data_IF_563338478226
#
_entry.id   IF_563338478226
#
_cell.length_a   1.000
_cell.length_b   1.000
_cell.length_c   1.000
_cell.angle_alpha   90.00
_cell.angle_beta   90.00
_cell.angle_gamma   90.00
#
_symmetry.space_group_name_H-M   'P 1'
#
loop_
_entity.id
_entity.type
_entity.pdbx_description
1 polymer ?
#
# COMPACT_ATOMS: atom_id res chain seq x y z
N UNK A 1 -12.41 14.61 -10.69
CA UNK A 1 -11.60 13.38 -11.15
C UNK A 1 -11.59 12.49 -10.08
N UNK A 2 -12.24 11.30 -9.38
CA UNK A 2 -12.55 10.67 -8.22
C UNK A 2 -10.68 10.43 -7.60
N UNK A 3 -10.80 10.36 -6.50
CA UNK A 3 -9.61 10.14 -5.71
C UNK A 3 -9.20 8.86 -6.40
N UNK A 4 -9.82 7.82 -6.59
CA UNK A 4 -8.91 6.39 -6.99
C UNK A 4 -8.70 6.87 -8.43
N UNK A 5 -9.28 7.58 -9.74
CA UNK A 5 -8.56 7.82 -10.68
C UNK A 5 -7.01 8.71 -10.56
N UNK A 6 -7.29 9.96 -9.73
CA UNK A 6 -5.90 10.48 -9.77
C UNK A 6 -5.07 10.16 -8.83
N UNK A 7 -5.05 8.99 -8.09
CA UNK A 7 -4.27 7.95 -7.43
C UNK A 7 -3.37 7.33 -8.76
N UNK A 8 -4.50 6.60 -9.86
CA UNK A 8 -3.59 5.75 -10.43
C UNK A 8 -2.58 6.60 -11.91
N UNK A 9 -3.67 8.25 -11.84
CA UNK A 9 -3.18 8.62 -12.97
C UNK A 9 -1.26 9.29 -12.16
N UNK A 10 -1.43 9.77 -11.23
CA UNK A 10 0.02 10.09 -10.19
C UNK A 10 0.82 8.42 -10.43
N UNK A 11 0.30 7.66 -9.94
CA UNK A 11 1.15 6.02 -10.45
C UNK A 11 1.67 6.17 -11.79
N UNK A 12 1.10 6.56 -12.76
CA UNK A 12 1.53 6.35 -14.15
C UNK A 12 2.34 7.56 -14.48
N UNK A 13 2.24 8.42 -13.95
CA UNK A 13 2.78 9.58 -14.31
C UNK A 13 4.71 9.37 -13.82
N UNK A 14 4.97 8.29 -12.82
CA UNK A 14 5.95 7.81 -12.36
C UNK A 14 6.99 6.90 -13.07
N UNK A 15 5.87 6.02 -14.01
CA UNK A 15 6.38 4.58 -14.61
C UNK A 15 7.14 4.86 -15.65
N UNK A 16 7.06 6.49 -16.08
CA UNK A 16 8.07 6.36 -17.32
C UNK A 16 9.39 7.02 -17.04
N UNK A 17 9.46 8.29 -16.36
CA UNK A 17 10.31 8.45 -15.13
C UNK A 17 11.43 7.41 -15.09
N UNK A 18 11.09 6.49 -13.94
CA UNK A 18 11.26 5.22 -13.42
C UNK A 18 11.90 4.56 -13.81
N UNK A 19 11.24 4.16 -15.02
CA UNK A 19 11.48 2.66 -16.39
C UNK A 19 12.81 3.64 -16.67
N UNK A 20 12.99 5.18 -16.97
CA UNK A 20 14.00 5.42 -17.92
C UNK A 20 15.54 5.80 -17.02
N UNK A 21 15.30 5.56 -15.68
CA UNK A 21 16.20 5.57 -15.06
C UNK A 21 17.10 4.44 -14.18
N UNK A 22 15.86 3.17 -14.20
CA UNK A 22 16.42 1.85 -14.20
C UNK A 22 17.89 1.34 -14.44
N UNK A 23 18.73 0.62 -13.87
CA UNK A 23 19.71 0.04 -13.88
C UNK A 23 19.56 -1.40 -14.77
N UNK A 24 20.71 -1.95 -15.14
CA UNK A 24 20.73 -3.29 -16.37
C UNK A 24 20.72 -4.01 -14.52
N UNK A 25 19.36 -4.97 -15.07
CA UNK A 25 19.01 -5.80 -13.81
C UNK A 25 18.03 -5.72 -13.00
N UNK A 26 17.32 -4.41 -12.83
CA UNK A 26 16.29 -3.81 -11.99
C UNK A 26 15.07 -3.82 -13.41
N UNK A 27 14.07 -4.07 -12.34
CA UNK A 27 12.84 -3.85 -12.84
C UNK A 27 11.87 -2.94 -12.12
N UNK A 28 10.49 -2.42 -12.74
CA UNK A 28 9.77 -1.84 -12.36
C UNK A 28 8.15 -2.29 -12.28
N UNK A 29 7.69 -2.45 -11.58
CA UNK A 29 6.02 -2.80 -11.87
C UNK A 29 5.14 -2.09 -10.78
N UNK A 30 3.51 -1.81 -10.95
CA UNK A 30 2.56 -1.12 -10.21
C UNK A 30 1.56 -1.93 -9.63
N UNK A 31 1.21 -1.78 -8.65
CA UNK A 31 0.17 -2.16 -7.89
C UNK A 31 0.23 -3.61 -7.35
N UNK A 32 1.42 -3.92 -7.42
CA UNK A 32 2.12 -5.64 -7.56
C UNK A 32 2.66 -5.74 -6.03
N UNK A 33 2.73 -7.07 -5.53
CA UNK A 33 3.41 -7.35 -3.83
C UNK A 33 4.84 -7.62 -3.72
N UNK A 34 4.95 -7.29 -2.66
CA UNK A 34 6.76 -7.45 -2.19
C UNK A 34 6.32 -8.57 -0.56
N UNK A 35 6.85 -9.83 -0.86
CA UNK A 35 6.89 -10.77 0.67
C UNK A 35 8.33 -10.57 1.19
N UNK A 36 8.11 -9.63 2.24
CA UNK A 36 9.13 -9.59 3.05
C UNK A 36 9.24 -10.51 4.18
N UNK A 37 8.52 -11.26 4.35
CA UNK A 37 8.17 -12.33 5.36
C UNK A 37 7.47 -13.37 4.90
N UNK A 38 7.85 -14.54 5.88
CA UNK A 38 6.05 -15.52 5.84
C UNK A 38 4.94 -15.14 6.22
N UNK A 39 4.86 -13.68 7.01
CA UNK A 39 4.36 -13.45 7.72
C UNK A 39 3.89 -11.90 7.41
N UNK A 40 4.47 -11.90 6.60
CA UNK A 40 4.62 -10.09 5.98
C UNK A 40 4.86 -10.07 4.16
N UNK A 41 3.47 -9.37 3.99
CA UNK A 41 3.00 -9.36 2.12
C UNK A 41 2.60 -7.69 2.32
N UNK A 42 3.08 -6.83 1.61
CA UNK A 42 2.96 -5.40 1.11
C UNK A 42 2.61 -5.33 -0.35
N UNK A 43 1.46 -4.70 -0.56
CA UNK A 43 1.06 -4.29 -2.26
C UNK A 43 1.96 -2.77 -2.32
N UNK A 44 2.85 -2.93 -2.93
CA UNK A 44 3.50 -1.09 -3.61
C UNK A 44 2.90 -0.59 -4.89
N UNK A 45 2.09 0.56 -4.62
CA UNK A 45 1.47 1.25 -5.85
C UNK A 45 2.29 1.40 -6.76
N UNK A 46 3.99 1.70 -6.75
CA UNK A 46 5.41 1.30 -7.45
C UNK A 46 6.05 0.59 -6.97
N UNK A 47 6.79 -0.12 -7.26
CA UNK A 47 8.28 -0.55 -6.84
C UNK A 47 8.96 -0.75 -7.72
N UNK A 48 10.28 -0.65 -7.44
CA UNK A 48 11.14 -1.10 -8.36
C UNK A 48 12.20 -2.53 -7.68
N UNK A 49 12.68 -3.50 -7.95
CA UNK A 49 13.06 -4.85 -7.75
C UNK A 49 14.59 -4.73 -8.90
N UNK A 50 14.99 -5.80 -8.06
CA UNK A 50 16.02 -7.13 -8.91
C UNK A 50 15.30 -7.99 -9.43
N UNK A 51 15.44 -7.96 -10.71
CA UNK A 51 14.75 -9.14 -12.18
C UNK A 51 15.01 -10.76 -11.00
N UNK A 52 15.84 -10.86 -10.52
CA UNK A 52 15.85 -12.11 -9.69
C UNK A 52 14.91 -13.09 -8.59
N UNK A 53 14.51 -11.34 -7.93
CA UNK A 53 13.19 -11.32 -6.76
C UNK A 53 11.72 -12.01 -7.49
N UNK A 54 11.79 -12.04 -8.58
CA UNK A 54 10.72 -12.01 -9.74
C UNK A 54 10.29 -13.79 -9.71
N UNK A 55 11.20 -14.16 -9.43
CA UNK A 55 11.60 -16.05 -9.87
C UNK A 55 10.22 -16.73 -9.11
N UNK A 56 9.44 -17.27 -10.60
CA UNK A 56 8.47 -18.45 -10.37
C UNK A 56 6.57 -17.94 -10.00
N UNK A 57 6.44 -17.35 -9.43
CA UNK A 57 5.24 -16.83 -9.11
C UNK A 57 5.11 -15.29 -9.79
N UNK A 58 3.95 -14.97 -10.02
CA UNK A 58 3.94 -13.48 -10.79
C UNK A 58 3.08 -13.08 -10.08
N UNK A 59 2.75 -13.23 -9.17
CA UNK A 59 2.06 -12.30 -7.41
C UNK A 59 2.75 -11.79 -6.75
N UNK A 60 4.04 -11.89 -6.96
CA UNK A 60 4.85 -11.27 -6.02
C UNK A 60 5.76 -10.95 -6.20
N UNK A 61 7.05 -10.20 -4.86
CA UNK A 61 8.58 -10.69 -5.34
C UNK A 61 8.75 -11.01 -4.22
N UNK A 62 10.02 -11.68 -4.03
CA UNK A 62 10.64 -12.31 -2.92
C UNK A 62 11.47 -11.07 -2.31
N UNK A 63 11.40 -11.26 -1.45
CA UNK A 63 12.75 -9.99 -0.33
C UNK A 63 12.11 -8.41 -0.67
N UNK A 64 12.69 -7.42 0.24
CA UNK A 64 12.73 -6.49 0.17
C UNK A 64 12.94 -5.87 -1.86
N UNK A 65 12.52 -4.64 -2.38
CA UNK A 65 12.51 -4.07 -3.35
C UNK A 65 13.66 -3.51 -2.68
N UNK A 66 14.08 -2.49 -4.18
CA UNK A 66 15.18 -1.78 -4.34
C UNK A 66 14.16 -0.04 -3.98
N UNK A 67 13.09 -0.02 -4.48
CA UNK A 67 12.50 1.06 -4.07
C UNK A 67 10.81 0.49 -3.81
N UNK A 68 10.43 1.03 -2.91
CA UNK A 68 8.78 1.07 -2.57
C UNK A 68 8.55 2.83 -2.72
N UNK A 69 6.90 2.14 -3.63
CA UNK A 69 6.36 3.90 -3.95
C UNK A 69 5.21 3.86 -3.31
N UNK A 70 4.48 5.07 -2.96
CA UNK A 70 3.11 4.68 -2.26
C UNK A 70 2.49 6.43 -2.40
N UNK A 71 1.39 6.53 -3.29
CA UNK A 71 0.82 7.32 -3.55
C UNK A 71 -0.82 7.60 -2.90
N UNK A 72 -0.26 8.34 -1.72
CA UNK A 72 -1.15 8.33 -0.32
C UNK A 72 -2.52 8.92 -1.00
N UNK A 73 -3.94 8.17 -0.63
CA UNK A 73 -4.95 8.54 -0.69
C UNK A 73 -5.25 9.21 0.90
N UNK A 74 -6.80 9.60 0.69
CA UNK A 74 -7.58 9.96 1.85
C UNK A 74 -7.08 9.12 3.19
N UNK A 75 -7.67 8.09 2.73
CA UNK A 75 -7.61 6.20 4.07
C UNK A 75 -6.09 6.08 4.21
N UNK A 76 -4.87 6.14 3.52
CA UNK A 76 -4.08 5.33 3.23
C UNK A 76 -3.15 6.85 4.42
N UNK A 77 -2.77 7.87 3.82
CA UNK A 77 -2.18 8.89 4.42
C UNK A 77 -1.59 8.72 5.60
N UNK A 78 -2.14 8.46 6.64
CA UNK A 78 -1.19 8.18 7.86
C UNK A 78 -0.51 6.77 8.24
N UNK A 79 -1.05 5.52 7.17
CA UNK A 79 -0.17 4.28 7.49
C UNK A 79 0.88 4.92 6.34
N UNK A 80 1.00 5.37 5.33
CA UNK A 80 1.92 5.07 3.98
C UNK A 80 3.32 6.58 4.87
N UNK A 81 2.89 7.58 5.58
CA UNK A 81 3.73 8.20 6.41
C UNK A 81 4.01 7.61 7.39
N UNK A 82 3.48 6.52 7.88
CA UNK A 82 3.63 6.26 9.55
C UNK A 82 4.10 4.44 9.54
N UNK A 83 2.88 3.65 9.90
CA UNK A 83 3.14 2.25 9.80
C UNK A 83 3.93 1.68 8.58
N UNK A 84 3.91 2.16 7.52
CA UNK A 84 4.13 1.59 6.04
C UNK A 84 5.73 1.71 5.87
N UNK A 85 6.22 2.92 6.19
CA UNK A 85 7.66 3.26 6.55
C UNK A 85 8.10 2.55 7.28
N UNK A 86 8.01 2.54 8.74
CA UNK A 86 8.17 1.79 9.50
C UNK A 86 8.72 0.02 9.51
N UNK A 87 7.63 -0.22 8.98
CA UNK A 87 7.28 -1.96 8.13
C UNK A 87 8.67 -1.74 7.26
N UNK A 88 9.01 -0.91 5.99
CA UNK A 88 10.06 -1.02 5.72
C UNK A 88 11.05 -0.70 5.76
N UNK A 89 11.43 -0.20 6.69
CA UNK A 89 12.43 0.24 7.43
C UNK A 89 13.71 -1.19 8.34
N UNK A 90 12.16 -1.80 8.84
CA UNK A 90 12.55 -3.11 9.88
C UNK A 90 12.65 -4.21 8.61
N UNK A 91 12.44 -4.45 7.52
CA UNK A 91 12.86 -4.83 6.04
C UNK A 91 13.81 -4.69 5.50
N UNK A 92 14.58 -3.60 5.76
CA UNK A 92 16.18 -3.22 4.73
C UNK A 92 15.45 -2.62 3.27
N UNK A 93 14.31 -1.88 3.05
CA UNK A 93 14.19 -1.72 1.81
C UNK A 93 14.70 -0.40 1.76
N UNK A 94 15.80 -0.02 0.79
CA UNK A 94 16.52 0.62 0.53
C UNK A 94 15.93 1.85 0.37
N UNK A 95 15.15 2.26 -0.01
CA UNK A 95 14.29 3.61 -0.33
C UNK A 95 12.97 3.39 -0.37
N UNK A 96 12.27 4.36 0.37
CA UNK A 96 10.62 4.33 0.20
C UNK A 96 10.38 5.98 0.07
N UNK A 97 9.44 6.40 -0.84
CA UNK A 97 9.13 7.72 -1.24
C UNK A 97 7.59 7.60 -0.92
N UNK A 98 7.29 8.66 -0.90
CA UNK A 98 5.47 8.98 -0.64
C UNK A 98 5.37 9.90 -1.52
N UNK A 99 4.39 9.85 -2.04
CA UNK A 99 3.55 10.55 -3.41
C UNK A 99 3.08 11.42 -2.52
N UNK A 100 2.33 12.67 -2.62
CA UNK A 100 1.42 13.53 -1.27
C UNK A 100 0.93 14.60 -2.53
N UNK A 101 -0.32 14.53 -3.01
CA UNK A 101 -0.40 16.10 -3.24
C UNK A 101 -1.68 16.68 -2.51
N UNK A 102 -1.24 17.68 -1.63
CA UNK A 102 -2.05 18.97 -0.64
C UNK A 102 -2.55 20.08 -1.28
N UNK A 103 -3.28 20.65 -0.82
CA UNK A 103 -4.00 22.08 -1.67
C UNK A 103 -2.87 22.68 -2.16
N UNK A 104 -1.68 23.13 -1.88
CA UNK A 104 -0.53 23.58 -2.02
C UNK A 104 0.30 22.87 -3.55
N UNK A 105 0.14 21.59 -3.41
CA UNK A 105 1.04 21.01 -4.59
C UNK A 105 0.92 19.61 -4.44
N UNK A 106 2.18 18.92 -5.32
CA UNK A 106 2.42 17.46 -5.04
C UNK A 106 3.85 18.25 -4.55
N UNK A 107 4.08 16.87 -3.68
CA UNK A 107 5.43 16.66 -2.66
C UNK A 107 6.05 14.68 -3.21
N UNK A 108 7.09 14.91 -2.63
CA UNK A 108 7.73 13.99 -2.71
C UNK A 108 8.12 13.00 -1.55
N UNK A 109 8.03 12.90 -0.55
CA UNK A 109 8.55 12.34 0.56
C UNK A 109 9.97 10.88 0.33
N UNK A 110 10.74 11.43 0.30
CA UNK A 110 11.66 10.58 0.27
C UNK A 110 12.85 9.99 1.41
N UNK A 111 12.82 8.66 1.74
CA UNK A 111 13.20 7.71 2.53
C UNK A 111 14.71 7.33 2.03
N UNK A 112 15.65 7.45 2.86
CA UNK A 112 16.54 5.98 2.36
C UNK A 112 17.45 5.45 3.46
N UNK A 113 17.54 4.22 3.32
CA UNK A 113 18.18 3.44 4.46
C UNK A 113 19.83 3.87 4.75
N UNK A 114 19.61 4.29 5.95
CA UNK A 114 21.34 4.34 6.51
C UNK A 114 22.02 3.45 6.59
N UNK A 115 23.16 3.05 6.43
CA UNK A 115 24.06 2.25 6.93
C UNK A 115 24.02 1.59 8.51
N UNK A 116 23.21 2.18 9.11
CA UNK A 116 22.84 2.02 10.50
C UNK A 116 21.72 1.44 10.65
N UNK A 117 21.41 1.19 9.72
CA UNK A 117 19.54 0.04 9.61
C UNK A 117 18.28 1.18 9.43
N UNK A 118 18.08 2.29 9.32
CA UNK A 118 17.16 3.51 9.85
C UNK A 118 17.21 4.20 8.51
N UNK A 119 16.08 4.83 8.41
CA UNK A 119 15.63 5.70 7.62
C UNK A 119 15.62 6.95 8.28
N UNK A 120 16.86 7.86 7.55
CA UNK A 120 17.71 9.29 8.11
C UNK A 120 16.28 10.46 8.01
N UNK A 121 16.61 11.45 8.17
CA UNK A 121 16.26 12.59 8.42
C UNK A 121 15.40 12.52 6.78
N UNK A 122 13.87 11.83 6.54
CA UNK A 122 13.74 12.02 5.02
C UNK A 122 13.67 13.44 4.45
N UNK A 123 13.39 13.38 2.44
CA UNK A 123 14.23 14.51 2.15
C UNK A 123 12.10 14.88 1.63
N UNK A 124 11.93 16.34 1.91
CA UNK A 124 10.47 16.81 0.83
C UNK A 124 11.38 17.27 0.15
N UNK A 125 10.47 16.76 -1.38
CA UNK A 125 10.84 17.45 -2.45
C UNK A 125 9.50 18.09 -2.68
N UNK A 126 8.87 19.20 -2.44
CA UNK A 126 7.89 20.23 -2.71
C UNK A 126 7.72 20.94 -4.24
N UNK A 127 6.39 20.93 -4.91
CA UNK A 127 6.35 21.93 -6.06
C UNK A 127 7.13 23.36 -5.92
N UNK A 128 7.95 23.35 -7.59
CA UNK A 128 9.08 24.48 -7.88
C UNK A 128 9.87 24.05 -7.22
N UNK A 129 10.71 22.94 -6.46
CA UNK A 129 11.61 22.08 -6.44
C UNK A 129 12.09 21.05 -7.40
N UNK A 130 13.79 20.88 -7.32
CA UNK A 130 13.47 19.58 -7.76
C UNK A 130 15.18 19.23 -6.99
N UNK A 131 15.23 17.52 -6.69
CA UNK A 131 16.09 17.03 -6.29
C UNK A 131 16.49 15.74 -7.30
N UNK A 132 18.25 15.88 -6.99
CA UNK A 132 18.69 14.63 -7.84
C UNK A 132 19.24 13.51 -6.63
N UNK A 133 18.28 12.45 -6.50
CA UNK A 133 18.46 11.09 -5.83
C UNK A 133 19.65 10.03 -6.54
N UNK A 134 20.22 9.72 -5.86
CA UNK A 134 21.47 8.52 -6.72
C UNK A 134 20.77 7.10 -6.25
N UNK A 135 19.47 6.78 -4.99
CA UNK A 135 19.89 5.18 -4.34
C UNK A 135 17.84 5.25 -5.31
N UNK A 136 17.31 4.13 -5.82
CA UNK A 136 18.29 2.98 -6.00
C UNK A 136 19.09 3.53 -7.61
N UNK A 137 18.82 4.48 -7.92
CA UNK A 137 19.54 4.66 -9.26
C UNK A 137 19.46 6.50 -9.29
N UNK A 138 20.39 7.01 -9.95
CA UNK A 138 20.61 8.61 -10.47
C UNK A 138 19.14 8.96 -11.04
N UNK A 139 18.52 10.05 -10.79
CA UNK A 139 17.22 10.18 -10.81
C UNK A 139 16.69 11.66 -10.50
N UNK A 140 16.50 12.55 -11.41
CA UNK A 140 16.07 14.09 -10.82
C UNK A 140 14.21 13.83 -10.93
N UNK A 141 13.89 14.09 -9.35
CA UNK A 141 12.62 14.37 -9.07
C UNK A 141 11.97 15.83 -9.08
N UNK A 142 11.71 16.15 -9.72
CA UNK A 142 10.79 17.34 -9.80
C UNK A 142 9.36 17.62 -9.23
N UNK A 143 8.23 17.14 -8.64
CA UNK A 143 6.84 16.99 -8.57
C UNK A 143 6.14 17.45 -9.85
N UNK A 144 6.49 19.42 -9.67
CA UNK A 144 5.62 19.67 -10.73
C UNK A 144 5.84 19.38 -12.20
N UNK A 145 6.64 19.03 -13.10
CA UNK A 145 7.34 18.02 -14.04
C UNK A 145 6.72 16.72 -13.98
N UNK A 146 6.77 15.96 -12.73
CA UNK A 146 6.14 14.44 -13.29
C UNK A 146 4.38 14.85 -13.06
N UNK A 147 4.04 15.50 -12.09
CA UNK A 147 2.75 15.44 -11.77
C UNK A 147 1.78 16.63 -12.78
N UNK A 148 2.52 16.83 -13.79
CA UNK A 148 2.20 18.55 -14.28
C UNK A 148 0.49 18.03 -14.78
N UNK A 149 0.19 16.93 -14.73
CA UNK A 149 -1.57 16.19 -15.34
C UNK A 149 -2.81 16.40 -14.47
N UNK A 150 -2.31 17.35 -13.46
CA UNK A 150 -3.03 17.28 -12.57
C UNK A 150 -4.15 18.41 -12.98
N UNK A 151 -5.28 18.63 -12.85
CA UNK A 151 -6.23 19.17 -13.86
C UNK A 151 -6.54 20.74 -12.63
N UNK A 152 -6.51 22.23 -13.06
CA UNK A 152 -6.90 23.04 -12.27
C UNK A 152 -8.04 22.79 -11.92
N UNK A 153 -8.79 22.89 -10.77
CA UNK A 153 -10.26 22.42 -9.83
C UNK A 153 -11.03 23.07 -10.65
N UNK A 154 -11.78 21.71 -10.54
CA UNK A 154 -13.73 22.00 -10.79
C UNK A 154 -14.14 21.74 -9.16
N UNK A 155 -15.51 22.41 -9.28
CA UNK A 155 -15.95 22.46 -7.63
C UNK A 155 -16.96 21.22 -7.70
N UNK A 156 -17.31 20.86 -6.42
CA UNK A 156 -17.46 19.15 -6.12
C UNK A 156 -18.84 19.08 -6.41
N UNK A 157 -18.90 18.17 -7.23
CA UNK A 157 -20.29 17.00 -7.56
C UNK A 157 -20.99 15.79 -6.87
N UNK A 158 -21.79 16.25 -6.31
CA UNK A 158 -22.63 14.84 -5.40
C UNK A 158 -23.05 13.78 -6.42
N UNK A 159 -22.48 12.60 -5.89
CA UNK A 159 -23.11 11.73 -6.78
C UNK A 159 -23.97 10.91 -6.34
N UNK A 160 -24.50 9.84 -6.95
CA UNK A 160 -25.80 9.31 -6.41
C UNK A 160 -25.76 8.21 -5.90
N UNK A 161 -26.92 7.32 -5.44
CA UNK A 161 -27.56 5.95 -4.38
C UNK A 161 -27.64 5.12 -5.72
N UNK A 162 -27.13 4.24 -4.99
CA UNK A 162 -27.82 2.46 -6.12
C UNK A 162 -27.78 1.60 -5.04
N UNK A 163 -28.73 0.76 -5.53
CA UNK A 163 -29.52 -0.49 -4.57
C UNK A 163 -29.34 -1.94 -4.74
N UNK A 164 -29.47 -2.37 -4.16
CA UNK A 164 -29.19 -3.94 -3.19
C UNK A 164 -29.79 -5.04 -4.00
N UNK A 165 -29.17 -6.13 -4.18
CA UNK A 165 -29.47 -7.26 -3.71
C UNK A 165 -29.05 -8.75 -4.77
N UNK A 166 -27.98 -9.77 -4.39
CA UNK A 166 -28.50 -10.82 -3.74
C UNK A 166 -27.68 -11.74 -3.27
N UNK A 167 -27.50 -12.26 -2.57
CA UNK A 167 -26.45 -13.34 -1.49
C UNK A 167 -26.34 -14.37 -2.13
N UNK A 168 -25.37 -15.04 -2.25
CA UNK A 168 -25.02 -16.64 -2.33
C UNK A 168 -23.90 -16.98 -0.88
N UNK A 169 -23.61 -17.75 -0.67
CA UNK A 169 -23.06 -18.55 0.58
C UNK A 169 -21.80 -19.43 0.16
N UNK A 170 -20.68 -19.33 0.24
CA UNK A 170 -19.93 -20.86 0.64
C UNK A 170 -18.97 -20.81 2.14
N UNK A 171 -18.50 -21.79 2.31
CA UNK A 171 -17.97 -22.23 3.44
C UNK A 171 -16.49 -20.93 4.08
N UNK A 172 -16.62 -21.37 5.72
CA UNK A 172 -15.64 -20.31 5.85
C UNK A 172 -14.24 -21.27 5.51
N UNK A 173 -12.97 -20.57 5.80
CA UNK A 173 -11.47 -20.87 5.54
C UNK A 173 -11.00 -21.37 6.67
N UNK A 174 -10.49 -22.63 6.27
CA UNK A 174 -9.37 -23.43 6.87
C UNK A 174 -8.05 -22.23 7.32
N UNK A 175 -8.26 -21.66 8.56
CA UNK A 175 -7.90 -20.82 8.97
C UNK A 175 -7.04 -21.57 10.09
N UNK A 176 -5.55 -20.83 10.44
CA UNK A 176 -5.01 -21.22 11.82
C UNK A 176 -5.23 -20.77 13.20
N UNK A 177 -5.09 -21.39 14.26
CA UNK A 177 -5.72 -20.92 15.26
C UNK A 177 -5.84 -19.38 15.35
N UNK A 178 -6.84 -18.64 16.68
CA UNK A 178 -6.48 -17.15 17.09
C UNK A 178 -5.21 -16.50 17.38
N UNK A 179 -4.48 -17.66 17.63
CA UNK A 179 -3.39 -17.31 18.26
C UNK A 179 -2.33 -17.28 17.65
N UNK A 180 -1.96 -18.00 16.10
CA UNK A 180 -1.45 -18.74 15.41
C UNK A 180 -1.26 -17.07 14.27
N UNK A 181 0.02 -17.06 13.55
CA UNK A 181 0.13 -15.95 12.71
C UNK A 181 -0.76 -16.88 11.24
N UNK A 182 -1.40 -15.94 10.62
CA UNK A 182 -1.68 -16.06 9.26
C UNK A 182 -0.80 -15.93 8.29
N UNK A 183 0.10 -16.47 7.87
CA UNK A 183 0.57 -17.04 6.79
C UNK A 183 0.62 -16.53 5.31
N UNK A 184 1.63 -15.89 4.36
CA UNK A 184 1.23 -15.73 3.24
C UNK A 184 0.95 -16.72 2.37
N UNK A 185 1.25 -17.79 2.46
CA UNK A 185 0.54 -19.15 1.24
C UNK A 185 -0.89 -19.56 1.77
N UNK A 186 -1.73 -19.24 3.08
CA UNK A 186 -2.31 -19.30 3.01
C UNK A 186 -3.48 -18.04 3.28
N UNK A 187 -3.24 -16.44 2.92
CA UNK A 187 -3.88 -15.64 2.64
C UNK A 187 -3.74 -15.34 1.18
N UNK A 188 -3.36 -16.00 0.56
CA UNK A 188 -3.81 -15.80 -1.13
C UNK A 188 -4.69 -15.83 -1.67
N UNK A 189 -6.01 -16.22 -1.27
CA UNK A 189 -7.32 -16.73 -1.23
C UNK A 189 -8.26 -16.33 -0.78
N UNK A 190 -8.38 -15.03 0.04
CA UNK A 190 -9.56 -14.68 0.65
C UNK A 190 -10.10 -13.57 0.58
N UNK A 191 -11.29 -13.79 1.06
CA UNK A 191 -12.53 -12.13 1.55
C UNK A 191 -11.66 -11.27 2.39
N UNK A 192 -12.26 -10.20 2.01
CA UNK A 192 -13.19 -9.56 0.87
C UNK A 192 -13.32 -9.19 -0.40
N UNK A 193 -14.32 -9.79 -0.66
CA UNK A 193 -14.44 -9.00 -2.29
C UNK A 193 -14.90 -7.53 -2.13
N UNK A 194 -14.60 -6.87 -1.95
CA UNK A 194 -14.84 -5.11 -1.97
C UNK A 194 -13.57 -4.47 -1.63
N UNK A 195 -12.79 -5.63 -1.03
CA UNK A 195 -11.10 -4.40 -0.66
C UNK A 195 -10.49 -3.78 -2.10
N UNK A 196 -9.98 -2.61 -1.54
CA UNK A 196 -9.63 -2.00 -2.83
C UNK A 196 -7.88 -2.48 -2.62
N UNK A 197 -7.45 -2.55 -1.60
CA UNK A 197 -6.20 -3.15 -1.42
C UNK A 197 -6.12 -4.11 -0.18
N UNK A 198 -5.43 -5.09 -0.29
CA UNK A 198 -5.16 -6.05 0.67
C UNK A 198 -3.82 -6.41 1.11
N UNK A 199 -3.21 -6.09 2.32
CA UNK A 199 -2.19 -6.70 3.28
C UNK A 199 -1.89 -7.79 3.73
N UNK A 200 -0.66 -8.26 3.96
CA UNK A 200 -0.56 -9.07 5.83
C UNK A 200 0.47 -8.64 6.58
N UNK A 201 0.71 -8.04 7.36
CA UNK A 201 1.51 -7.22 8.53
C UNK A 201 1.97 -8.11 9.45
N UNK A 202 2.68 -9.06 10.00
CA UNK A 202 3.46 -9.70 11.07
C UNK A 202 1.52 -10.54 11.42
N UNK A 203 1.82 -11.25 10.44
CA UNK A 203 0.20 -12.52 10.57
C UNK A 203 -0.86 -11.60 10.64
N UNK A 204 -1.06 -10.63 10.30
CA UNK A 204 -2.15 -9.86 10.50
C UNK A 204 -3.02 -8.96 9.07
N UNK A 205 -4.05 -10.10 8.60
CA UNK A 205 -4.43 -9.61 7.53
C UNK A 205 -4.99 -7.96 7.71
N UNK A 206 -5.00 -7.06 6.48
CA UNK A 206 -4.79 -5.44 6.44
C UNK A 206 -6.11 -5.25 5.15
N UNK A 207 -6.96 -4.81 5.53
CA UNK A 207 -8.10 -4.73 4.09
C UNK A 207 -8.46 -2.81 3.94
N UNK A 208 -7.92 -2.08 2.89
CA UNK A 208 -8.25 -0.99 2.80
C UNK A 208 -9.31 -0.67 2.02
N UNK A 209 -10.51 0.31 2.26
CA UNK A 209 -11.62 0.02 1.83
C UNK A 209 -12.79 0.81 2.50
N UNK A 210 -13.88 1.01 2.16
CA UNK A 210 -14.71 1.50 2.90
C UNK A 210 -15.73 0.28 3.59
N UNK A 211 -15.85 0.35 4.89
CA UNK A 211 -16.62 -0.55 5.38
C UNK A 211 -17.56 -0.27 6.44
N UNK A 212 -18.63 -0.74 5.91
CA UNK A 212 -19.93 -0.77 6.95
C UNK A 212 -19.93 -1.66 8.33
N UNK A 213 -20.96 -1.63 9.05
CA UNK A 213 -21.34 -2.36 10.13
C UNK A 213 -21.50 -4.12 9.66
N UNK A 214 -22.05 -3.78 8.46
CA UNK A 214 -21.94 -5.68 8.14
C UNK A 214 -20.15 -6.17 7.39
N UNK A 215 -19.40 -5.55 6.87
CA UNK A 215 -18.50 -5.83 6.72
C UNK A 215 -18.06 -6.26 8.10
N UNK A 216 -17.66 -5.52 8.98
CA UNK A 216 -17.29 -5.77 10.46
C UNK A 216 -18.07 -7.42 10.58
N UNK A 217 -19.25 -7.55 11.11
CA UNK A 217 -19.86 -8.54 11.41
C UNK A 217 -19.46 -10.20 10.49
N UNK A 218 -19.50 -9.48 9.09
CA UNK A 218 -18.79 -10.83 8.33
C UNK A 218 -17.13 -11.14 8.32
N UNK A 219 -16.47 -9.93 8.71
CA UNK A 219 -15.07 -9.98 9.29
C UNK A 219 -14.78 -10.99 10.86
N UNK A 220 -15.45 -10.99 11.52
CA UNK A 220 -15.44 -11.71 12.89
C UNK A 220 -16.36 -12.59 12.81
N UNK A 221 -17.18 -13.18 11.71
CA UNK A 221 -17.25 -14.52 11.94
C UNK A 221 -16.55 -14.98 11.16
N UNK A 222 -16.10 -14.12 9.90
CA UNK A 222 -14.72 -15.20 9.34
C UNK A 222 -13.61 -15.37 9.66
N UNK A 223 -13.18 -14.77 10.21
CA UNK A 223 -12.33 -15.25 11.58
C UNK A 223 -12.10 -14.87 13.09
N UNK A 224 -13.02 -16.27 13.22
CA UNK A 224 -13.52 -16.18 14.81
C UNK A 224 -11.93 -16.18 15.83
N UNK A 225 -12.67 -15.43 16.92
CA UNK A 225 -11.86 -15.37 18.08
C UNK A 225 -10.65 -14.49 17.99
N UNK A 226 -10.49 -14.03 16.67
CA UNK A 226 -9.38 -12.50 16.51
C UNK A 226 -10.15 -11.45 16.37
N UNK A 227 -9.61 -10.37 16.62
CA UNK A 227 -10.38 -9.21 16.82
C UNK A 227 -10.17 -8.17 15.85
N UNK A 228 -10.91 -7.73 15.40
CA UNK A 228 -11.94 -7.16 14.02
C UNK A 228 -11.26 -5.03 14.91
N UNK A 229 -10.08 -4.59 13.64
CA UNK A 229 -10.07 -3.63 14.14
C UNK A 229 -10.87 -2.41 12.60
N UNK A 230 -11.77 -1.35 13.00
CA UNK A 230 -11.04 -0.10 12.19
C UNK A 230 -10.55 1.23 12.88
N UNK A 231 -9.80 1.65 11.80
CA UNK A 231 -9.36 3.33 12.23
C UNK A 231 -10.12 3.94 12.24
N UNK A 232 -11.34 3.99 11.40
CA UNK A 232 -12.57 5.38 11.37
C UNK A 232 -13.96 4.59 11.47
N UNK A 233 -14.70 5.53 11.67
CA UNK A 233 -16.41 5.43 11.78
C UNK A 233 -16.78 4.23 10.54
N UNK A 234 -17.60 3.26 10.24
CA UNK A 234 -18.06 2.71 9.58
C UNK A 234 -18.57 3.42 8.28
N UNK A 235 -18.75 3.05 7.34
CA UNK A 235 -19.03 3.37 6.46
C UNK A 235 -17.92 4.94 5.85
N UNK A 236 -16.77 4.74 6.54
CA UNK A 236 -15.72 5.85 5.97
C UNK A 236 -14.33 5.09 4.91
N UNK A 237 -13.69 6.12 4.02
CA UNK A 237 -12.85 5.17 3.55
C UNK A 237 -11.45 5.14 4.62
N UNK A 238 -11.16 3.68 5.12
CA UNK A 238 -10.00 3.29 5.69
C UNK A 238 -9.75 1.98 5.76
N UNK A 239 -9.46 1.62 6.94
CA UNK A 239 -8.56 -0.10 7.52
C UNK A 239 -9.47 -0.99 7.97
N UNK A 240 -9.42 -2.16 8.10
CA UNK A 240 -9.84 -2.90 8.18
C UNK A 240 -8.65 -4.36 8.72
N UNK A 241 -8.74 -4.18 10.17
CA UNK A 241 -7.30 -4.96 10.15
C UNK A 241 -8.16 -6.12 11.62
N UNK A 242 -7.29 -7.55 10.92
CA UNK A 242 -7.64 -8.50 11.94
C UNK A 242 -6.72 -9.10 12.64
N UNK A 243 -6.86 -8.23 13.59
CA UNK A 243 -5.33 -8.82 15.05
C UNK A 243 -5.61 -10.13 15.66
N UNK A 244 -4.54 -10.60 16.38
CA UNK A 244 -5.03 -11.85 17.10
C UNK A 244 -5.57 -11.70 18.14
N UNK A 245 -5.90 -13.32 18.23
CA UNK A 245 -7.26 -13.23 19.46
C UNK A 245 -6.46 -12.67 20.87
N UNK A 246 -7.10 -12.76 21.80
CA UNK A 246 -6.27 -12.14 23.20
C UNK A 246 -5.89 -13.63 23.45
N UNK A 247 -4.62 -13.34 24.06
CA UNK A 247 -4.20 -15.10 25.03
C UNK A 247 -5.04 -15.59 25.48
N UNK A 248 -5.16 -16.35 25.51
CA UNK A 248 -6.41 -17.30 26.33
C UNK A 248 -5.51 -17.88 28.17
N UNK A 249 -6.35 -17.00 29.25
CA UNK A 249 -5.50 -17.55 29.73
C UNK A 249 -5.54 -19.38 31.03
#
# INVERSE_FOLDING_TARGET
MNHTLLHQVLVSDLVVPIGLAEEPGQESLTGFGARLSDDTWIRCDLMVYRADQARGDLWYVRGAPLLAVEVVSAASRIRDLGTKKDLYERFEVPAYWVVDVRDDGPRVHVHELGDDGHYGEGVVIAGGRSAALTRPFPIEIAPDKIFDRLPGRPAPRRSATVSERTAARPAGPDLPGSEEPILIDAFGHRWPTGAEKVELWDGCPVFYGEWDERDVEIAERTYPGRVVRLDQPPGEPGTMTILPGPAGD
#
